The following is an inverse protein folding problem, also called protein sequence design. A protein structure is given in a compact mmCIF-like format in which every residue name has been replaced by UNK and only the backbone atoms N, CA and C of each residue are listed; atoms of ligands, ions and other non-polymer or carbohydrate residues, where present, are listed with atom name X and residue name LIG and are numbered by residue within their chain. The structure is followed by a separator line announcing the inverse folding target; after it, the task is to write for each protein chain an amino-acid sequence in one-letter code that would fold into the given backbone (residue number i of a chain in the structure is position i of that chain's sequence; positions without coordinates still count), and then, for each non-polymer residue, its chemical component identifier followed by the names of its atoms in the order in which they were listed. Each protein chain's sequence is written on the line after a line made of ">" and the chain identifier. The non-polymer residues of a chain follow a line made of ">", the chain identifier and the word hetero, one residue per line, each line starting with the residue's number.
data_IF_181215622677
#
_entry.id   IF_181215622677
#
_cell.length_a   1.000
_cell.length_b   1.000
_cell.length_c   1.000
_cell.angle_alpha   90.00
_cell.angle_beta   90.00
_cell.angle_gamma   90.00
#
_symmetry.space_group_name_H-M   'P 1'
#
loop_
_entity.id
_entity.type
_entity.pdbx_description
1 polymer ?
#
# COMPACT_ATOMS: atom_id res chain seq x y z
N UNK A 1 -14.98 16.65 6.55
CA UNK A 1 -15.91 17.13 5.72
C UNK A 1 -15.38 18.46 5.94
N UNK A 2 -15.62 19.54 4.77
CA UNK A 2 -15.54 20.98 4.53
C UNK A 2 -14.71 20.88 3.44
N UNK A 3 -14.90 20.86 2.36
CA UNK A 3 -14.41 21.54 1.34
C UNK A 3 -15.47 21.74 0.49
N UNK A 4 -16.78 21.34 0.39
CA UNK A 4 -18.00 21.93 -0.51
C UNK A 4 -19.26 22.94 -0.09
N UNK A 5 -18.77 23.76 0.68
CA UNK A 5 -19.73 25.17 0.69
C UNK A 5 -19.34 26.36 0.36
N UNK A 6 -18.42 27.06 -0.61
CA UNK A 6 -18.22 28.17 -1.24
C UNK A 6 -18.03 28.38 -2.14
N UNK A 7 -19.16 27.43 -3.33
CA UNK A 7 -19.11 27.68 -4.22
C UNK A 7 -20.21 28.44 -4.84
N UNK A 8 -20.77 29.27 -4.00
CA UNK A 8 -22.19 30.21 -4.10
C UNK A 8 -21.70 31.50 -4.47
N UNK A 9 -20.21 31.76 -3.24
CA UNK A 9 -19.68 33.17 -3.45
C UNK A 9 -19.28 34.08 -4.68
N UNK A 10 -18.22 33.23 -5.01
CA UNK A 10 -17.45 33.31 -6.46
C UNK A 10 -17.88 33.92 -7.22
N UNK A 11 -19.46 33.26 -7.70
CA UNK A 11 -20.25 33.77 -8.74
C UNK A 11 -20.77 35.00 -8.61
N UNK A 12 -21.58 35.07 -6.99
CA UNK A 12 -22.17 36.73 -7.08
C UNK A 12 -20.80 37.83 -7.05
N UNK A 13 -19.60 37.91 -7.00
CA UNK A 13 -18.76 38.75 -6.73
C UNK A 13 -18.31 39.18 -8.45
N UNK A 14 -18.63 38.38 -9.45
CA UNK A 14 -18.69 38.92 -10.46
C UNK A 14 -19.51 39.35 -11.96
N UNK A 15 -20.62 39.59 -11.23
CA UNK A 15 -21.32 40.58 -11.68
C UNK A 15 -21.56 41.67 -11.78
N UNK A 16 -20.83 42.49 -10.54
CA UNK A 16 -20.55 44.08 -10.37
C UNK A 16 -20.04 44.79 -10.90
N UNK A 17 -18.98 44.16 -11.80
CA UNK A 17 -17.43 45.29 -11.68
C UNK A 17 -17.28 45.22 -13.41
N UNK A 18 -18.31 45.83 -14.35
CA UNK A 18 -17.67 45.70 -15.39
C UNK A 18 -18.42 47.30 -16.33
N UNK A 19 -17.96 48.50 -16.35
CA UNK A 19 -18.49 49.19 -17.53
C UNK A 19 -17.89 49.43 -18.66
N UNK A 20 -17.85 49.77 -19.42
CA UNK A 20 -17.10 49.26 -21.10
C UNK A 20 -16.09 49.96 -21.22
N UNK A 21 -14.99 48.79 -21.74
CA UNK A 21 -13.58 49.24 -22.51
C UNK A 21 -13.45 48.87 -23.94
N UNK A 22 -13.40 49.21 -24.94
CA UNK A 22 -13.79 49.19 -25.90
C UNK A 22 -12.88 48.25 -27.17
N UNK A 23 -13.97 47.50 -28.34
CA UNK A 23 -13.69 46.71 -29.12
C UNK A 23 -12.34 46.25 -29.89
N UNK A 24 -11.32 45.47 -29.45
CA UNK A 24 -10.53 44.98 -30.32
C UNK A 24 -10.23 43.48 -29.58
N UNK A 25 -10.68 43.30 -28.47
CA UNK A 25 -9.99 42.04 -27.13
C UNK A 25 -10.66 40.71 -26.72
N UNK A 26 -11.54 40.49 -27.95
CA UNK A 26 -12.53 39.04 -27.67
C UNK A 26 -11.90 37.66 -27.35
N UNK A 27 -10.27 37.67 -28.44
CA UNK A 27 -9.62 36.45 -28.60
C UNK A 27 -8.75 36.79 -27.31
N UNK A 28 -8.02 38.37 -26.28
CA UNK A 28 -7.65 38.29 -25.53
C UNK A 28 -8.48 38.22 -23.95
N UNK A 29 -9.71 38.60 -24.28
CA UNK A 29 -10.84 38.22 -22.95
C UNK A 29 -11.05 36.72 -22.41
N UNK A 30 -11.19 36.04 -23.89
CA UNK A 30 -11.52 34.58 -23.78
C UNK A 30 -10.28 34.42 -22.79
N UNK A 31 -9.27 34.22 -23.55
CA UNK A 31 -7.76 33.60 -23.39
C UNK A 31 -7.26 34.10 -22.06
N UNK A 32 -7.79 35.14 -21.04
CA UNK A 32 -7.82 35.98 -19.91
C UNK A 32 -8.44 35.43 -19.06
N UNK A 33 -9.70 35.21 -19.50
CA UNK A 33 -10.46 34.26 -18.76
C UNK A 33 -10.62 33.29 -18.55
N UNK A 34 -9.79 32.50 -19.70
CA UNK A 34 -9.63 30.84 -19.70
C UNK A 34 -8.17 30.61 -18.57
N UNK A 35 -7.22 31.45 -18.49
CA UNK A 35 -6.16 31.46 -18.04
C UNK A 35 -6.33 31.94 -16.15
N UNK A 36 -7.41 32.89 -16.29
CA UNK A 36 -7.89 33.24 -14.54
C UNK A 36 -8.60 32.13 -14.19
N UNK A 37 -9.53 31.40 -14.95
CA UNK A 37 -9.90 30.23 -14.49
C UNK A 37 -9.04 29.18 -13.82
N UNK A 38 -8.11 28.56 -14.95
CA UNK A 38 -7.12 27.84 -14.78
C UNK A 38 -6.40 28.03 -13.48
N UNK A 39 -6.09 29.71 -13.37
CA UNK A 39 -5.24 29.54 -12.08
C UNK A 39 -6.30 29.42 -11.14
N UNK A 40 -7.33 30.15 -10.61
CA UNK A 40 -7.99 29.73 -9.60
C UNK A 40 -8.59 28.22 -9.04
N UNK A 41 -8.38 27.37 -10.20
CA UNK A 41 -8.52 26.09 -9.82
C UNK A 41 -7.44 25.61 -9.72
N UNK A 42 -6.14 25.89 -10.09
CA UNK A 42 -4.63 25.43 -9.24
C UNK A 42 -4.66 26.04 -7.72
N UNK A 43 -5.36 27.21 -7.75
CA UNK A 43 -5.08 27.70 -6.66
C UNK A 43 -6.13 27.24 -5.54
N UNK A 44 -7.08 26.48 -5.97
CA UNK A 44 -7.96 25.68 -5.40
C UNK A 44 -7.62 24.43 -5.04
N UNK A 45 -6.68 23.58 -5.80
CA UNK A 45 -6.14 22.36 -5.52
C UNK A 45 -5.04 22.56 -4.79
N UNK A 46 -4.20 23.35 -5.40
CA UNK A 46 -3.04 23.52 -3.86
C UNK A 46 -3.38 23.57 -2.41
N UNK A 47 -4.25 24.70 -2.38
CA UNK A 47 -4.72 24.97 -0.58
C UNK A 47 -5.56 23.87 -0.21
N UNK A 48 -6.36 22.57 -1.04
CA UNK A 48 -6.51 21.37 -0.88
C UNK A 48 -5.86 20.23 -0.40
N UNK A 49 -4.31 20.31 -1.43
CA UNK A 49 -3.85 19.80 -0.93
C UNK A 49 -2.88 19.87 0.68
N UNK A 50 -2.32 21.10 0.58
CA UNK A 50 -2.13 22.02 1.80
C UNK A 50 -3.10 21.28 3.17
N UNK A 51 -4.20 21.55 2.93
CA UNK A 51 -4.73 21.21 4.18
C UNK A 51 -4.88 19.84 5.05
N UNK A 52 -5.08 19.07 3.49
CA UNK A 52 -4.31 17.39 3.78
C UNK A 52 -2.99 17.19 4.09
N UNK A 53 -2.03 17.25 4.12
CA UNK A 53 -0.71 17.37 4.38
C UNK A 53 -0.49 18.22 6.09
N UNK A 54 -1.67 19.09 6.00
CA UNK A 54 -1.40 19.86 7.23
C UNK A 54 -2.07 18.61 8.62
N UNK A 55 -3.15 18.20 8.35
CA UNK A 55 -3.46 17.16 9.17
C UNK A 55 -2.05 15.94 9.31
N UNK A 56 -1.80 15.34 8.41
CA UNK A 56 -0.29 14.38 8.58
C UNK A 56 0.95 15.07 9.09
N UNK A 57 1.11 16.59 9.14
CA UNK A 57 2.01 17.11 9.82
C UNK A 57 2.11 17.32 11.12
N UNK A 58 0.55 17.20 12.14
CA UNK A 58 0.47 17.41 13.34
C UNK A 58 0.41 15.73 14.01
N UNK A 59 0.15 14.94 12.83
CA UNK A 59 0.04 13.64 13.73
C UNK A 59 1.54 13.29 13.69
N UNK A 60 2.95 13.40 12.98
CA UNK A 60 3.99 12.96 12.96
C UNK A 60 4.65 13.72 13.54
N UNK A 61 4.27 15.14 14.04
CA UNK A 61 4.79 16.30 15.51
C UNK A 61 3.95 15.61 16.92
N UNK A 62 3.35 14.77 16.53
CA UNK A 62 2.47 13.89 17.89
C UNK A 62 3.59 12.59 17.95
N UNK A 63 4.12 12.00 16.82
CA UNK A 63 4.69 10.76 16.96
C UNK A 63 6.23 10.99 17.38
N UNK A 64 6.76 12.69 17.09
CA UNK A 64 7.89 12.79 17.64
C UNK A 64 7.72 13.36 19.24
N UNK A 65 6.76 13.61 19.64
CA UNK A 65 7.11 14.03 20.89
C UNK A 65 6.54 12.74 21.99
N UNK A 66 5.96 11.60 21.69
CA UNK A 66 6.33 10.63 22.05
C UNK A 66 7.38 9.43 21.57
N UNK A 67 8.12 10.15 20.76
CA UNK A 67 9.32 9.55 20.43
C UNK A 67 10.22 9.54 21.61
N UNK A 68 10.60 10.80 22.34
CA UNK A 68 11.64 11.52 23.37
C UNK A 68 11.29 10.72 24.70
N UNK A 69 10.10 10.23 24.63
CA UNK A 69 9.78 9.24 26.25
C UNK A 69 9.87 8.27 26.51
N UNK A 70 10.42 7.58 25.57
CA UNK A 70 9.76 5.87 25.36
C UNK A 70 11.07 4.90 24.68
N UNK A 71 12.04 5.02 25.25
CA UNK A 71 12.99 4.10 24.62
C UNK A 71 12.58 2.75 24.38
N UNK A 72 11.18 2.17 25.22
CA UNK A 72 10.28 1.16 24.61
C UNK A 72 10.02 0.85 23.40
N UNK A 73 9.16 1.92 23.13
CA UNK A 73 8.91 2.16 21.79
C UNK A 73 9.51 2.07 20.67
N UNK A 74 11.21 2.30 20.45
CA UNK A 74 11.84 2.41 19.47
C UNK A 74 12.15 1.15 19.11
N UNK A 75 12.73 0.28 19.91
CA UNK A 75 12.78 -0.95 20.04
C UNK A 75 11.79 -1.67 18.95
N UNK A 76 10.44 -1.45 19.25
CA UNK A 76 9.11 -2.26 18.18
C UNK A 76 8.77 -1.45 17.81
N UNK A 77 9.42 -0.06 17.02
CA UNK A 77 9.77 0.44 16.20
C UNK A 77 10.41 -0.09 14.58
N UNK A 78 11.57 -0.02 15.48
CA UNK A 78 12.46 -0.89 14.71
C UNK A 78 12.19 -2.11 14.23
N UNK A 79 11.68 -2.90 15.12
CA UNK A 79 11.21 -4.38 14.18
C UNK A 79 10.24 -3.88 13.55
N UNK A 80 9.62 -3.02 13.47
CA UNK A 80 8.42 -2.70 12.43
C UNK A 80 8.30 -2.33 11.20
N UNK A 81 9.82 -1.18 11.32
CA UNK A 81 10.25 -0.59 10.24
C UNK A 81 10.92 -1.72 9.24
N UNK A 82 11.51 -2.86 10.12
CA UNK A 82 12.81 -3.52 9.35
C UNK A 82 11.54 -4.56 8.40
N UNK A 83 10.39 -5.29 9.38
CA UNK A 83 9.47 -5.97 8.45
C UNK A 83 9.00 -5.56 6.79
N UNK A 84 9.01 -4.10 7.24
CA UNK A 84 8.14 -3.33 6.08
C UNK A 84 9.53 -3.10 4.92
N UNK A 85 10.71 -3.10 5.18
CA UNK A 85 11.94 -2.52 4.28
C UNK A 85 11.76 -4.28 3.88
N UNK A 86 12.09 -5.58 4.53
CA UNK A 86 11.84 -6.37 3.88
C UNK A 86 10.45 -6.86 3.13
N UNK A 87 9.54 -6.54 3.33
CA UNK A 87 8.09 -6.85 2.84
C UNK A 87 8.12 -6.27 1.23
N UNK A 88 8.88 -4.97 1.18
CA UNK A 88 9.02 -3.76 0.01
C UNK A 88 10.51 -4.75 -1.04
N UNK A 89 11.43 -5.30 -0.15
CA UNK A 89 12.70 -6.30 -1.02
C UNK A 89 11.71 -7.03 -1.70
N UNK A 90 10.74 -8.14 -1.00
CA UNK A 90 10.07 -9.25 -1.22
C UNK A 90 9.02 -9.00 -2.90
N UNK A 91 8.99 -7.72 -2.56
CA UNK A 91 8.01 -7.23 -3.86
C UNK A 91 8.54 -6.92 -4.63
N UNK A 92 9.95 -6.66 -4.78
CA UNK A 92 10.82 -5.85 -5.97
C UNK A 92 11.40 -6.97 -6.38
N UNK A 93 11.67 -8.01 -5.67
CA UNK A 93 12.98 -9.45 -6.28
C UNK A 93 11.82 -9.50 -7.61
N UNK A 94 12.36 -9.17 -8.64
CA UNK A 94 12.59 -9.87 -10.51
C UNK A 94 13.13 -11.38 -10.10
N UNK A 95 12.47 -11.87 -10.81
CA UNK A 95 13.02 -13.11 -11.77
C UNK A 95 14.19 -14.02 -10.92
N UNK A 96 14.10 -15.04 -9.59
CA UNK A 96 14.94 -15.47 -8.93
C UNK A 96 15.65 -15.97 -10.37
N UNK A 97 16.61 -15.77 -10.83
CA UNK A 97 17.35 -16.79 -11.90
C UNK A 97 17.50 -18.50 -11.38
N UNK A 98 17.25 -19.26 -12.38
CA UNK A 98 17.39 -20.85 -11.84
C UNK A 98 18.45 -21.18 -11.08
N UNK A 99 19.29 -21.18 -9.89
CA UNK A 99 20.83 -21.92 -9.40
C UNK A 99 21.07 -23.08 -10.85
N UNK A 100 21.79 -23.30 -11.15
CA UNK A 100 22.54 -24.24 -12.09
C UNK A 100 23.75 -24.69 -11.11
N UNK A 101 23.19 -26.13 -10.78
CA UNK A 101 25.06 -26.52 -10.31
C UNK A 101 26.21 -26.61 -11.01
N UNK A 102 27.11 -26.48 -10.52
CA UNK A 102 28.32 -26.28 -11.23
C UNK A 102 28.75 -27.57 -12.38
N UNK A 103 29.25 -28.14 -13.32
CA UNK A 103 30.45 -29.08 -13.56
C UNK A 103 29.00 -29.86 -14.32
N UNK A 104 27.80 -29.62 -14.12
CA UNK A 104 26.79 -31.30 -14.50
C UNK A 104 26.43 -31.76 -13.77
N UNK A 105 26.37 -31.10 -12.87
CA UNK A 105 25.64 -31.97 -11.70
C UNK A 105 24.42 -31.59 -11.72
N UNK A 106 22.65 -32.21 -10.98
CA UNK A 106 21.90 -32.51 -11.25
C UNK A 106 21.41 -31.87 -9.68
N UNK A 107 20.96 -31.28 -9.54
CA UNK A 107 19.61 -31.54 -8.46
C UNK A 107 18.60 -32.69 -7.54
N UNK A 108 19.08 -33.18 -6.50
CA UNK A 108 18.11 -34.38 -6.81
C UNK A 108 18.35 -34.17 -5.07
N UNK A 109 17.01 -34.73 -5.05
CA UNK A 109 16.18 -34.75 -3.52
C UNK A 109 16.82 -35.10 -2.31
N UNK A 110 16.59 -34.66 -1.60
CA UNK A 110 17.73 -35.57 -0.32
C UNK A 110 16.60 -36.51 0.70
N UNK A 111 16.39 -37.33 0.67
CA UNK A 111 15.80 -38.50 0.77
C UNK A 111 15.27 -38.31 2.50
N UNK A 112 16.24 -37.91 3.06
CA UNK A 112 16.33 -37.53 4.51
C UNK A 112 15.56 -36.45 5.12
N UNK A 113 14.93 -35.41 3.93
CA UNK A 113 14.58 -34.32 4.40
C UNK A 113 12.80 -34.72 4.71
N UNK A 114 12.78 -34.20 5.61
CA UNK A 114 11.61 -34.20 5.52
C UNK A 114 10.67 -32.75 5.48
N UNK A 115 9.46 -32.43 5.55
CA UNK A 115 8.83 -31.04 5.57
C UNK A 115 8.40 -30.77 6.47
N UNK A 116 8.49 -29.74 6.53
CA UNK A 116 8.31 -28.88 8.16
C UNK A 116 7.43 -27.65 7.54
N UNK A 117 6.41 -27.20 8.74
CA UNK A 117 6.10 -25.98 8.88
C UNK A 117 5.61 -25.04 9.87
N UNK A 118 5.72 -23.89 10.08
CA UNK A 118 5.66 -23.36 10.92
C UNK A 118 4.66 -22.02 10.78
N UNK A 119 3.89 -22.72 9.92
CA UNK A 119 2.07 -22.30 10.08
C UNK A 119 2.04 -20.37 9.68
N UNK A 120 1.22 -19.67 9.68
CA UNK A 120 0.86 -18.36 8.70
C UNK A 120 1.90 -17.24 9.66
N UNK A 121 3.11 -16.71 8.99
CA UNK A 121 4.15 -15.66 8.97
C UNK A 121 4.89 -15.65 7.73
N UNK A 122 5.63 -14.52 8.00
CA UNK A 122 6.81 -14.39 6.78
C UNK A 122 7.73 -13.81 7.34
N UNK A 123 9.30 -13.48 7.40
CA UNK A 123 10.24 -12.80 7.52
C UNK A 123 10.33 -13.38 9.13
N UNK A 124 9.98 -14.21 9.66
CA UNK A 124 10.44 -14.35 10.93
C UNK A 124 9.33 -13.61 11.90
N UNK A 125 8.49 -13.48 11.34
CA UNK A 125 6.78 -12.62 12.04
C UNK A 125 6.29 -13.72 11.72
N UNK A 126 5.38 -14.11 12.93
CA UNK A 126 4.53 -15.51 12.86
C UNK A 126 3.08 -14.91 13.77
N UNK A 127 2.14 -15.04 12.76
CA UNK A 127 0.92 -14.36 13.67
C UNK A 127 0.24 -15.73 14.77
N UNK A 128 -0.64 -15.48 15.50
CA UNK A 128 -0.73 -16.37 16.49
C UNK A 128 -2.10 -16.45 15.85
N UNK A 129 -2.55 -18.00 16.47
CA UNK A 129 -3.66 -18.50 15.55
C UNK A 129 -4.94 -17.22 16.29
N UNK A 130 -4.86 -16.72 17.46
CA UNK A 130 -5.65 -15.89 18.45
C UNK A 130 -6.08 -14.23 17.27
N UNK A 131 -4.96 -14.41 16.41
CA UNK A 131 -5.43 -13.46 15.53
C UNK A 131 -5.77 -13.41 14.00
N UNK A 132 -5.72 -14.66 13.89
CA UNK A 132 -6.14 -15.64 12.93
C UNK A 132 -7.67 -15.11 12.61
N UNK A 133 -8.98 -14.97 12.09
CA UNK A 133 -9.86 -14.54 12.07
C UNK A 133 -10.49 -15.75 11.55
N UNK A 134 -9.87 -16.90 10.85
CA UNK A 134 -10.20 -17.85 10.97
C UNK A 134 -9.39 -18.98 10.97
N UNK A 135 -9.56 -20.28 11.76
CA UNK A 135 -8.77 -21.54 12.03
C UNK A 135 -8.35 -22.02 10.77
N UNK A 136 -9.17 -22.28 9.46
CA UNK A 136 -9.13 -22.87 7.82
C UNK A 136 -8.09 -22.07 7.33
N UNK A 137 -7.81 -20.90 7.61
CA UNK A 137 -6.58 -19.98 7.12
C UNK A 137 -5.21 -20.36 7.56
N UNK A 138 -5.11 -20.89 9.00
CA UNK A 138 -3.76 -21.73 9.59
C UNK A 138 -3.24 -22.82 8.44
N UNK A 139 -4.41 -23.84 8.20
CA UNK A 139 -4.61 -25.24 7.95
C UNK A 139 -4.18 -24.80 6.04
N UNK A 140 -4.44 -23.58 5.66
CA UNK A 140 -3.66 -23.36 4.41
C UNK A 140 -2.39 -22.76 4.45
N UNK A 141 -2.24 -22.03 5.42
CA UNK A 141 -0.45 -21.85 5.93
C UNK A 141 0.69 -22.84 5.66
N UNK A 142 -0.33 -24.19 6.56
CA UNK A 142 0.60 -25.21 7.00
C UNK A 142 0.57 -25.93 5.84
N UNK A 143 -0.36 -25.89 4.84
CA UNK A 143 -0.36 -26.79 3.55
C UNK A 143 0.92 -26.19 2.56
N UNK A 144 0.86 -24.88 2.78
CA UNK A 144 1.61 -24.01 1.51
C UNK A 144 3.00 -24.17 2.36
N UNK A 145 3.53 -24.29 3.41
CA UNK A 145 5.01 -24.09 3.64
C UNK A 145 5.29 -25.65 3.43
N UNK A 146 4.32 -26.97 3.75
CA UNK A 146 4.73 -28.00 3.51
C UNK A 146 5.11 -28.60 1.37
N UNK A 147 4.56 -27.00 0.68
CA UNK A 147 4.89 -27.31 -0.41
C UNK A 147 5.54 -26.55 -0.86
N UNK A 148 6.40 -25.52 -0.14
CA UNK A 148 7.55 -24.83 -0.29
C UNK A 148 8.70 -25.78 0.09
N UNK A 149 8.59 -26.21 1.13
CA UNK A 149 9.76 -27.20 1.90
C UNK A 149 9.79 -28.14 0.71
N UNK A 150 8.96 -28.71 0.24
CA UNK A 150 9.39 -30.13 -0.52
C UNK A 150 10.14 -29.60 -1.99
N UNK A 151 11.70 -30.35 -1.74
CA UNK A 151 11.98 -30.31 -3.16
C UNK A 151 11.55 -30.69 -4.55
N UNK A 152 11.65 -29.63 -5.36
CA UNK A 152 11.65 -29.53 -7.00
C UNK A 152 9.90 -29.57 -7.12
N UNK A 153 9.32 -29.33 -5.88
CA UNK A 153 7.55 -28.62 -6.23
C UNK A 153 8.00 -27.12 -6.81
N UNK A 154 6.69 -27.15 -7.63
CA UNK A 154 6.41 -25.97 -8.41
C UNK A 154 6.02 -24.75 -7.65
N UNK A 155 6.47 -23.93 -7.64
CA UNK A 155 6.50 -22.56 -6.85
C UNK A 155 5.18 -22.09 -7.08
N UNK A 156 5.01 -22.17 -8.39
CA UNK A 156 3.48 -21.05 -9.30
C UNK A 156 2.16 -22.01 -8.59
N UNK A 157 2.82 -23.17 -8.69
CA UNK A 157 1.44 -23.84 -8.11
C UNK A 157 1.55 -24.05 -6.88
N UNK A 158 2.46 -24.43 -5.93
CA UNK A 158 2.11 -24.08 -4.66
C UNK A 158 1.67 -22.58 -4.04
N UNK A 159 1.94 -21.59 -4.84
CA UNK A 159 1.18 -20.28 -4.38
C UNK A 159 -0.42 -20.58 -5.32
N UNK A 160 -0.66 -20.80 -6.28
CA UNK A 160 -1.61 -20.88 -6.64
C UNK A 160 -2.90 -21.80 -5.74
N UNK A 161 -2.27 -22.46 -5.80
CA UNK A 161 -2.75 -23.70 -4.42
C UNK A 161 -3.15 -22.62 -3.17
N UNK A 162 -2.40 -22.35 -2.85
CA UNK A 162 -2.40 -21.28 -1.31
C UNK A 162 -3.38 -20.42 -1.62
N UNK A 163 -3.38 -19.32 -2.53
CA UNK A 163 -4.68 -18.51 -2.54
C UNK A 163 -5.89 -19.40 -2.95
N UNK A 164 -6.05 -20.12 -3.74
CA UNK A 164 -7.10 -21.06 -4.06
C UNK A 164 -7.74 -21.29 -2.43
N UNK A 165 -6.71 -21.88 -1.62
CA UNK A 165 -7.06 -22.52 0.09
C UNK A 165 -7.89 -20.83 0.69
N UNK A 166 -6.88 -20.07 0.33
CA UNK A 166 -7.38 -18.74 1.41
C UNK A 166 -8.80 -18.33 0.87
N UNK A 167 -8.95 -18.36 -0.43
CA UNK A 167 -10.59 -18.06 -0.81
C UNK A 167 -11.77 -18.58 -0.76
N UNK A 168 -11.06 -20.24 0.05
CA UNK A 168 -12.56 -20.81 -0.01
C UNK A 168 -12.92 -20.62 1.58
N UNK A 169 -12.76 -20.18 2.66
CA UNK A 169 -13.37 -19.42 3.90
C UNK A 169 -14.05 -18.39 3.67
N UNK A 170 -13.56 -17.19 2.53
CA UNK A 170 -14.20 -15.82 2.27
C UNK A 170 -15.43 -16.30 1.18
N UNK A 171 -15.70 -17.26 0.39
CA UNK A 171 -16.87 -17.48 0.06
C UNK A 171 -17.82 -18.16 1.13
N UNK A 172 -17.24 -18.71 2.44
CA UNK A 172 -18.33 -19.75 3.00
C UNK A 172 -18.94 -18.94 4.30
N UNK A 173 -18.30 -17.51 4.42
CA UNK A 173 -18.93 -16.34 5.16
C UNK A 173 -19.96 -15.81 4.56
N UNK A 174 -20.33 -15.87 3.30
CA UNK A 174 -21.46 -15.19 2.65
C UNK A 174 -22.72 -15.76 2.64
N UNK A 175 -22.83 -16.91 3.38
CA UNK A 175 -24.27 -18.07 3.16
C UNK A 175 -24.94 -18.08 4.18
#
# INVERSE_FOLDING_TARGET
>A
MICFTDMEYVLLLWQRRFLPFKMSTVLDVRILRTVLVLMTISIVFINCQRSYFDEIKDAMHSLKSYLHTGLDGLAKLAKTIEVVEQFVDATIDEDCEPFMCPKGFVREVNPLHKPESNGCGSFGYRWNEEKLPLKELEECCHTHDFCYDDCGADKDLCDLHFKKCLYKPVKGLQS
#
